data_IF_950422581330
#
_entry.id   IF_950422581330
#
_cell.length_a   1.000
_cell.length_b   1.000
_cell.length_c   1.000
_cell.angle_alpha   90.00
_cell.angle_beta   90.00
_cell.angle_gamma   90.00
#
_symmetry.space_group_name_H-M   'P 1'
#
loop_
_entity.id
_entity.type
_entity.pdbx_description
1 polymer ?
#
# COMPACT_ATOMS: atom_id res chain seq x y z
N UNK A 1 -23.96 77.90 10.46
CA UNK A 1 -24.63 76.95 9.41
C UNK A 1 -23.81 75.75 10.26
N UNK A 2 -24.10 75.67 11.81
CA UNK A 2 -25.04 74.23 11.92
C UNK A 2 -25.63 73.39 11.42
N UNK A 3 -25.66 72.24 11.77
CA UNK A 3 -26.88 71.53 11.83
C UNK A 3 -26.16 70.35 12.93
N UNK A 4 -25.85 70.13 14.07
CA UNK A 4 -25.91 69.00 14.97
C UNK A 4 -27.59 69.05 15.10
N UNK A 5 -27.28 67.23 15.30
CA UNK A 5 -28.60 66.60 15.40
C UNK A 5 -28.04 65.35 15.93
N UNK A 6 -28.98 64.87 16.51
CA UNK A 6 -28.16 63.82 18.40
C UNK A 6 -28.81 62.71 18.26
N UNK A 7 -27.95 62.26 19.68
CA UNK A 7 -28.27 60.95 20.19
C UNK A 7 -29.72 60.37 19.93
N UNK A 8 -30.02 58.78 20.23
CA UNK A 8 -30.69 58.11 20.54
C UNK A 8 -30.36 57.06 21.66
N UNK A 9 -30.83 57.30 22.55
CA UNK A 9 -30.65 56.42 23.84
C UNK A 9 -31.76 55.41 23.56
N UNK A 10 -31.39 53.95 23.54
CA UNK A 10 -32.36 52.78 24.04
C UNK A 10 -32.08 52.24 25.14
N UNK A 11 -32.83 52.03 25.70
CA UNK A 11 -33.56 51.50 27.35
C UNK A 11 -32.96 50.44 27.46
N UNK A 12 -32.10 49.90 28.31
CA UNK A 12 -32.29 48.92 28.78
C UNK A 12 -33.71 48.19 29.22
N UNK A 13 -34.35 46.58 29.18
CA UNK A 13 -34.80 46.37 30.44
C UNK A 13 -34.75 44.58 29.54
N UNK A 14 -35.65 43.63 30.13
CA UNK A 14 -35.08 42.78 31.13
C UNK A 14 -34.39 41.46 31.09
N UNK A 15 -33.83 40.41 31.79
CA UNK A 15 -33.46 39.09 31.64
C UNK A 15 -34.48 38.29 31.94
N UNK A 16 -34.69 37.47 30.42
CA UNK A 16 -35.81 36.26 30.61
C UNK A 16 -34.37 35.08 30.72
N UNK A 17 -34.87 34.73 31.96
CA UNK A 17 -34.31 33.31 32.19
C UNK A 17 -34.73 32.31 31.34
N UNK A 18 -33.94 31.79 29.99
CA UNK A 18 -34.63 31.05 29.36
C UNK A 18 -33.48 29.86 29.93
N UNK A 19 -34.17 28.90 30.43
CA UNK A 19 -34.16 27.73 30.94
C UNK A 19 -33.41 26.77 29.68
N UNK A 20 -31.77 26.30 30.63
CA UNK A 20 -31.26 25.62 29.26
C UNK A 20 -31.99 24.64 29.04
N UNK A 21 -32.34 24.18 28.62
CA UNK A 21 -33.00 23.15 27.75
C UNK A 21 -31.92 22.40 27.38
N UNK A 22 -31.26 21.20 28.10
CA UNK A 22 -30.52 20.06 28.26
C UNK A 22 -30.71 19.51 26.93
N UNK A 23 -30.16 19.42 25.44
CA UNK A 23 -30.39 19.25 24.71
C UNK A 23 -29.94 17.90 24.58
N UNK A 24 -31.00 16.71 24.33
CA UNK A 24 -30.08 15.16 24.74
C UNK A 24 -28.93 15.54 23.71
N UNK A 25 -28.06 14.12 23.72
CA UNK A 25 -27.02 14.13 22.59
C UNK A 25 -27.65 13.89 21.86
N UNK A 26 -26.78 14.74 20.64
CA UNK A 26 -27.38 14.34 19.30
C UNK A 26 -27.12 12.84 18.71
N UNK A 27 -27.30 12.04 18.22
CA UNK A 27 -26.58 10.64 18.03
C UNK A 27 -25.69 10.97 17.21
N UNK A 28 -24.38 10.45 17.31
CA UNK A 28 -23.21 10.43 16.31
C UNK A 28 -23.46 10.09 14.45
N UNK A 29 -23.28 11.83 14.12
CA UNK A 29 -23.60 11.17 12.89
C UNK A 29 -22.47 10.26 12.17
N UNK A 30 -22.91 9.29 11.56
CA UNK A 30 -22.63 8.15 10.89
C UNK A 30 -21.56 9.16 10.09
N UNK A 31 -19.66 8.78 10.27
CA UNK A 31 -18.86 9.68 9.65
C UNK A 31 -18.80 9.31 7.94
N UNK A 32 -19.32 10.17 6.99
CA UNK A 32 -18.94 9.71 5.28
C UNK A 32 -17.67 9.11 4.81
N UNK A 33 -18.42 7.97 3.76
CA UNK A 33 -16.90 7.56 3.49
C UNK A 33 -15.90 8.25 2.54
N UNK A 34 -14.70 8.35 3.02
CA UNK A 34 -13.50 8.98 1.71
C UNK A 34 -13.75 8.53 0.03
N UNK A 35 -13.45 9.72 -1.07
CA UNK A 35 -13.93 8.86 -2.10
C UNK A 35 -12.55 8.05 -2.42
N UNK A 36 -12.95 7.07 -3.02
CA UNK A 36 -11.81 6.00 -3.53
C UNK A 36 -10.65 6.89 -3.80
N UNK A 37 -9.57 6.51 -4.08
CA UNK A 37 -8.11 6.93 -4.64
C UNK A 37 -8.21 6.12 -6.26
N UNK A 38 -7.35 6.81 -6.61
CA UNK A 38 -6.86 5.90 -7.79
C UNK A 38 -5.88 5.01 -7.38
N UNK A 39 -5.69 3.65 -7.82
CA UNK A 39 -4.60 2.83 -7.48
C UNK A 39 -2.72 3.56 -7.55
N UNK A 40 -2.12 3.46 -6.51
CA UNK A 40 -0.78 4.08 -6.44
C UNK A 40 0.58 3.27 -6.79
N UNK A 41 0.92 2.99 -7.47
CA UNK A 41 2.12 2.22 -7.91
C UNK A 41 3.46 2.88 -7.33
N UNK A 42 3.03 3.24 -6.01
CA UNK A 42 4.10 3.24 -4.42
C UNK A 42 4.31 2.07 -4.50
N UNK A 43 6.04 1.85 -3.51
CA UNK A 43 6.58 0.60 -3.70
C UNK A 43 6.82 1.09 -1.73
N UNK A 44 7.64 0.01 -1.01
CA UNK A 44 7.78 0.10 0.29
C UNK A 44 9.30 1.12 0.12
N UNK A 45 9.83 1.81 0.86
CA UNK A 45 10.73 2.60 0.69
C UNK A 45 12.27 1.96 0.83
N UNK A 46 12.88 1.98 -0.24
CA UNK A 46 14.10 1.71 -0.76
C UNK A 46 15.31 2.78 -0.57
N UNK A 47 16.02 2.98 -0.47
CA UNK A 47 17.74 4.30 -0.49
C UNK A 47 17.50 4.15 -1.99
N UNK A 48 17.29 3.59 -2.91
CA UNK A 48 17.75 3.02 -4.09
C UNK A 48 16.46 3.93 -5.13
N UNK A 49 15.84 3.08 -4.25
CA UNK A 49 14.09 3.05 -5.07
C UNK A 49 13.32 4.23 -5.72
N UNK A 50 12.73 3.93 -6.24
CA UNK A 50 11.67 4.65 -6.78
C UNK A 50 10.19 4.68 -6.28
N UNK A 51 9.33 5.90 -6.57
CA UNK A 51 8.28 6.38 -6.28
C UNK A 51 8.10 5.90 -4.68
N UNK A 52 8.37 6.57 -4.11
CA UNK A 52 8.04 6.44 -2.52
C UNK A 52 6.70 7.07 -2.56
N UNK A 53 5.86 6.92 -0.95
CA UNK A 53 4.57 7.34 -0.96
C UNK A 53 4.99 8.88 -0.39
N UNK A 54 4.31 9.16 -1.41
CA UNK A 54 3.71 11.09 -1.51
C UNK A 54 2.53 11.25 -1.27
N UNK A 55 2.43 11.36 0.03
CA UNK A 55 0.76 11.51 0.25
C UNK A 55 0.72 12.48 1.36
N UNK A 56 1.04 14.01 0.75
CA UNK A 56 1.11 14.84 2.12
C UNK A 56 -0.56 15.92 1.91
N UNK A 57 -0.85 15.46 0.68
CA UNK A 57 -2.10 15.95 -0.28
C UNK A 57 -3.32 15.29 -0.54
N UNK A 58 -2.78 13.63 0.14
CA UNK A 58 -3.63 12.99 -0.11
C UNK A 58 -4.55 12.11 1.35
N UNK A 59 -5.22 13.42 1.74
CA UNK A 59 -5.32 12.88 3.36
C UNK A 59 -5.86 11.51 3.92
N UNK A 60 -6.80 10.97 2.86
CA UNK A 60 -7.33 9.67 3.27
C UNK A 60 -6.44 8.85 3.11
N UNK A 61 -5.63 8.71 1.92
CA UNK A 61 -4.14 7.67 2.08
C UNK A 61 -3.21 7.94 2.71
N UNK A 62 -2.69 8.75 3.30
CA UNK A 62 -2.09 9.37 4.86
C UNK A 62 -2.50 8.24 5.57
N UNK A 63 -3.78 8.67 6.15
CA UNK A 63 -4.59 8.24 7.44
C UNK A 63 -4.49 6.52 7.13
N UNK A 64 -4.31 5.99 5.88
CA UNK A 64 -4.67 4.29 5.79
C UNK A 64 -3.05 4.15 5.83
N UNK A 65 -2.39 4.59 5.52
CA UNK A 65 -0.34 4.45 5.45
C UNK A 65 -0.29 4.79 6.82
N UNK A 66 -0.93 5.35 8.20
CA UNK A 66 -0.59 5.66 9.13
C UNK A 66 -1.52 3.98 10.45
N UNK A 67 -2.47 3.60 9.41
CA UNK A 67 -3.24 2.66 10.12
C UNK A 67 -4.57 2.95 10.86
N UNK A 68 -4.71 4.31 10.61
CA UNK A 68 -5.90 5.01 11.30
C UNK A 68 -7.02 4.77 10.11
N UNK A 69 -8.27 4.40 10.87
CA UNK A 69 -9.37 3.80 10.15
C UNK A 69 -10.61 5.67 9.67
N UNK A 70 -10.15 6.63 10.17
CA UNK A 70 -10.40 8.29 10.22
C UNK A 70 -9.16 9.33 9.71
N UNK A 71 -10.27 10.23 8.95
CA UNK A 71 -8.99 11.07 9.12
C UNK A 71 -9.50 12.09 9.93
N UNK A 72 -10.00 12.58 10.79
CA UNK A 72 -9.97 12.82 12.09
C UNK A 72 -8.98 12.58 12.78
N UNK A 73 -7.99 11.31 13.32
CA UNK A 73 -6.91 10.59 13.74
C UNK A 73 -6.14 11.13 13.33
N UNK A 74 -5.41 11.24 11.96
CA UNK A 74 -4.73 11.81 11.04
C UNK A 74 -5.13 13.52 11.57
N UNK A 75 -5.81 14.39 11.69
CA UNK A 75 -5.71 15.29 12.18
C UNK A 75 -5.04 16.03 13.69
N UNK A 76 -6.25 14.60 14.13
CA UNK A 76 -5.79 14.90 15.82
C UNK A 76 -4.27 14.89 16.20
N UNK A 77 -3.58 13.73 15.49
CA UNK A 77 -2.77 13.12 15.43
C UNK A 77 -1.56 14.10 14.73
N UNK A 78 -1.93 15.38 13.89
CA UNK A 78 -0.75 16.00 13.14
C UNK A 78 -0.60 17.16 13.95
N UNK A 79 -1.72 17.27 14.91
CA UNK A 79 -1.67 18.51 15.77
C UNK A 79 -0.88 18.14 17.50
N UNK A 80 -0.63 16.62 17.48
CA UNK A 80 -0.46 16.29 19.08
C UNK A 80 1.39 17.04 19.35
N UNK A 81 1.55 16.69 20.55
CA UNK A 81 3.30 17.20 20.69
C UNK A 81 4.24 16.35 20.16
N UNK A 82 4.18 15.19 19.80
CA UNK A 82 5.57 14.76 18.82
C UNK A 82 5.62 15.28 17.26
N UNK A 83 4.54 15.49 16.78
CA UNK A 83 4.81 16.20 15.48
C UNK A 83 4.57 17.69 15.80
N UNK A 84 4.46 18.49 16.69
CA UNK A 84 4.54 19.51 17.13
C UNK A 84 6.06 20.16 17.06
N UNK A 85 6.64 19.54 18.26
CA UNK A 85 7.72 19.04 18.57
C UNK A 85 8.82 18.72 17.58
N UNK A 86 8.61 18.49 16.56
CA UNK A 86 9.27 17.61 15.59
C UNK A 86 9.15 19.08 14.21
N UNK A 87 7.94 19.46 13.75
CA UNK A 87 7.93 20.70 13.07
C UNK A 87 8.71 22.39 13.20
N UNK A 88 9.02 21.90 14.44
CA UNK A 88 10.08 23.24 15.02
C UNK A 88 11.46 22.99 14.46
N UNK A 89 11.97 21.78 14.37
CA UNK A 89 13.18 22.00 13.76
C UNK A 89 13.07 21.32 11.72
N UNK A 90 12.19 20.35 11.73
CA UNK A 90 11.89 19.78 9.90
C UNK A 90 11.58 21.15 9.23
N UNK A 91 10.41 22.07 9.75
CA UNK A 91 10.00 22.98 8.57
C UNK A 91 11.52 23.67 7.94
N UNK A 92 11.97 24.78 8.89
CA UNK A 92 13.43 25.36 8.30
C UNK A 92 14.28 24.12 7.33
N UNK A 93 14.50 23.29 8.15
CA UNK A 93 15.81 22.33 7.72
C UNK A 93 14.99 21.70 6.17
N UNK A 94 13.84 21.24 5.84
CA UNK A 94 13.14 20.46 5.16
C UNK A 94 13.32 21.44 3.89
N UNK A 95 13.31 22.83 3.85
CA UNK A 95 12.64 23.77 2.43
C UNK A 95 13.29 23.40 1.57
N UNK A 96 12.35 22.86 0.68
CA UNK A 96 12.82 22.00 -0.43
C UNK A 96 13.56 21.16 -0.72
N UNK A 97 13.60 20.62 0.28
CA UNK A 97 14.91 19.28 0.46
C UNK A 97 13.60 17.71 -0.22
N UNK A 98 14.77 17.29 -0.84
CA UNK A 98 14.34 15.71 -1.45
C UNK A 98 14.10 14.59 -0.07
N UNK A 99 13.62 13.71 0.35
CA UNK A 99 13.71 12.57 0.86
C UNK A 99 15.44 12.01 1.55
N UNK A 100 15.69 11.68 0.05
CA UNK A 100 17.07 10.71 -0.34
C UNK A 100 17.98 11.20 0.41
N UNK A 101 18.27 12.79 0.26
CA UNK A 101 19.22 13.12 0.90
C UNK A 101 18.99 12.98 2.71
N UNK A 102 18.04 13.14 3.19
CA UNK A 102 17.88 12.93 4.63
C UNK A 102 17.91 11.39 4.97
N UNK A 103 17.37 10.48 4.46
CA UNK A 103 17.10 8.92 4.76
C UNK A 103 18.68 8.41 4.18
N UNK A 104 19.43 8.93 3.51
CA UNK A 104 21.33 8.20 3.55
C UNK A 104 21.44 8.37 4.76
N UNK A 105 21.62 8.82 5.82
CA UNK A 105 21.72 9.30 7.13
C UNK A 105 21.13 8.10 7.84
N UNK A 106 19.98 8.10 7.55
CA UNK A 106 18.92 6.94 8.60
C UNK A 106 19.25 5.65 8.34
N UNK A 107 19.56 5.33 6.69
CA UNK A 107 20.03 4.25 6.36
C UNK A 107 21.61 3.66 6.37
N UNK A 108 22.51 4.05 6.86
CA UNK A 108 23.65 3.70 7.01
C UNK A 108 24.14 3.39 7.99
N UNK A 109 24.88 2.69 8.95
CA UNK A 109 24.67 1.99 10.31
C UNK A 109 25.78 3.37 10.70
N UNK A 110 26.91 3.59 9.83
CA UNK A 110 27.80 4.41 10.46
C UNK A 110 27.16 6.01 10.48
N UNK A 111 26.60 6.35 9.89
CA UNK A 111 25.28 7.92 9.55
C UNK A 111 24.76 8.05 11.07
N UNK A 112 23.89 7.01 10.90
CA UNK A 112 22.77 6.82 11.99
C UNK A 112 23.18 6.91 13.13
N UNK A 113 24.35 6.56 13.60
CA UNK A 113 25.38 6.61 15.03
C UNK A 113 25.88 7.76 15.30
N UNK A 114 25.87 8.66 14.15
CA UNK A 114 26.43 9.95 14.41
C UNK A 114 25.09 10.77 14.56
N UNK A 115 23.96 10.75 13.93
CA UNK A 115 22.75 11.27 14.36
C UNK A 115 22.58 11.11 15.86
N UNK A 116 22.27 9.89 16.05
CA UNK A 116 21.94 8.75 17.23
C UNK A 116 22.67 9.53 19.12
N UNK A 117 24.42 10.02 18.72
CA UNK A 117 25.00 10.65 19.40
C UNK A 117 24.45 12.11 19.81
N UNK A 118 23.23 12.19 19.55
CA UNK A 118 23.05 14.08 19.92
C UNK A 118 21.97 13.61 20.59
N UNK A 119 22.27 14.61 21.94
CA UNK A 119 21.26 13.97 22.80
C UNK A 119 19.65 14.40 22.51
N UNK A 120 19.16 14.01 23.34
CA UNK A 120 17.64 13.92 23.13
C UNK A 120 17.04 15.47 23.26
N UNK A 121 17.26 15.85 24.24
CA UNK A 121 16.99 17.74 24.85
C UNK A 121 17.96 18.70 24.26
N UNK A 122 19.07 18.02 23.05
CA UNK A 122 19.53 19.12 22.06
C UNK A 122 19.03 19.76 20.82
N UNK A 123 19.00 20.87 21.08
CA UNK A 123 18.50 21.89 19.64
C UNK A 123 19.64 21.46 18.53
N UNK A 124 19.35 20.67 17.56
CA UNK A 124 20.37 19.91 16.53
C UNK A 124 20.61 21.15 15.75
N UNK A 125 19.99 22.66 15.51
CA UNK A 125 20.79 23.60 15.35
C UNK A 125 22.14 24.04 15.71
N UNK A 126 22.32 23.73 16.78
CA UNK A 126 23.66 24.26 18.26
C UNK A 126 24.56 23.33 17.10
N UNK A 127 24.77 22.37 16.49
CA UNK A 127 25.50 21.06 16.34
C UNK A 127 25.21 21.13 15.08
N UNK A 128 24.69 21.00 14.33
CA UNK A 128 24.78 21.51 12.74
C UNK A 128 24.62 22.55 12.11
N UNK A 129 25.36 23.16 12.61
CA UNK A 129 25.32 24.81 12.43
C UNK A 129 25.31 25.20 10.73
N UNK A 130 24.87 25.98 10.50
CA UNK A 130 24.97 27.02 9.03
C UNK A 130 24.02 28.11 9.16
N UNK A 131 24.95 28.78 7.92
CA UNK A 131 24.34 29.96 7.55
C UNK A 131 23.83 30.39 6.22
N UNK A 132 23.13 31.61 6.18
CA UNK A 132 22.65 31.94 4.57
C UNK A 132 24.42 32.46 3.47
N UNK A 133 25.56 32.62 4.41
CA UNK A 133 26.77 32.37 3.86
C UNK A 133 27.51 31.60 3.49
N UNK A 134 27.28 30.45 3.94
CA UNK A 134 28.14 29.55 3.95
C UNK A 134 27.88 28.43 2.42
N UNK A 135 28.79 27.63 1.97
CA UNK A 135 28.93 27.40 0.62
C UNK A 135 27.41 26.32 0.54
N UNK A 136 26.78 26.38 -0.78
CA UNK A 136 25.28 25.38 -0.75
C UNK A 136 25.65 24.02 -0.63
N UNK A 137 26.47 23.55 -0.48
CA UNK A 137 26.65 22.36 -0.43
C UNK A 137 26.77 21.59 1.41
N UNK A 138 27.49 23.04 2.06
CA UNK A 138 27.85 22.18 3.80
C UNK A 138 26.29 22.88 4.31
N UNK A 139 25.66 23.85 3.76
CA UNK A 139 24.07 24.07 3.84
C UNK A 139 23.11 23.15 3.95
N UNK A 140 23.55 22.14 2.99
CA UNK A 140 22.78 21.16 1.84
C UNK A 140 22.74 19.69 2.99
N UNK A 141 24.20 19.63 3.68
CA UNK A 141 24.53 18.45 4.27
C UNK A 141 23.81 19.07 5.77
N UNK A 142 24.47 20.00 6.16
CA UNK A 142 23.97 20.40 8.02
C UNK A 142 22.15 19.67 7.76
N UNK A 143 21.36 20.59 7.27
CA UNK A 143 19.94 20.74 6.82
C UNK A 143 19.97 18.99 6.77
N UNK A 144 20.29 18.41 5.74
CA UNK A 144 19.83 17.14 6.12
C UNK A 144 20.36 16.05 7.06
N UNK A 145 21.63 16.21 8.14
CA UNK A 145 21.35 16.05 9.56
C UNK A 145 20.53 16.01 10.32
N UNK A 146 20.14 17.78 10.43
CA UNK A 146 18.98 17.97 11.22
C UNK A 146 17.67 17.28 10.89
N UNK A 147 16.97 16.97 9.49
CA UNK A 147 16.03 16.63 8.98
C UNK A 147 16.55 14.93 9.98
N UNK A 148 17.57 14.34 9.46
CA UNK A 148 17.60 12.81 9.78
C UNK A 148 17.58 12.44 10.79
N UNK A 149 18.11 13.13 12.11
CA UNK A 149 17.92 13.36 13.26
C UNK A 149 16.60 13.95 13.81
N UNK A 150 15.74 14.93 12.91
CA UNK A 150 14.30 15.38 13.46
C UNK A 150 13.14 13.99 13.53
N UNK A 151 13.10 13.95 12.09
CA UNK A 151 12.57 12.20 11.90
C UNK A 151 13.04 11.26 13.07
N UNK A 152 14.12 10.67 13.34
CA UNK A 152 14.59 9.46 14.37
C UNK A 152 13.94 9.99 15.84
N UNK A 153 14.36 11.45 16.05
CA UNK A 153 13.27 11.71 17.45
C UNK A 153 12.05 11.68 17.36
N UNK A 154 11.20 11.87 16.10
CA UNK A 154 10.03 12.23 15.80
C UNK A 154 9.58 10.87 16.47
N UNK A 155 10.20 9.47 15.70
CA UNK A 155 9.93 8.10 16.03
C UNK A 155 9.97 7.59 17.25
N UNK A 156 11.12 8.26 18.63
CA UNK A 156 11.24 7.87 20.03
C UNK A 156 9.81 8.63 20.40
N UNK A 157 9.77 10.18 20.24
CA UNK A 157 8.60 10.68 21.04
C UNK A 157 7.35 10.20 20.73
N UNK A 158 7.35 9.26 19.64
CA UNK A 158 5.84 8.87 19.28
C UNK A 158 5.56 7.22 20.16
N UNK A 159 6.84 6.82 20.25
CA UNK A 159 6.78 5.74 21.26
C UNK A 159 6.46 5.67 22.41
N UNK A 160 6.89 6.91 22.99
CA UNK A 160 6.84 7.69 24.44
C UNK A 160 5.31 7.63 24.30
N UNK A 161 4.76 8.42 23.27
CA UNK A 161 3.43 9.26 23.24
C UNK A 161 2.59 8.09 22.93
N UNK A 162 3.17 6.91 22.72
CA UNK A 162 1.90 5.72 22.96
C UNK A 162 1.87 5.20 24.37
N UNK A 163 3.01 5.11 25.11
CA UNK A 163 3.17 4.94 26.38
C UNK A 163 2.39 5.52 27.61
N UNK A 164 2.19 6.94 27.11
CA UNK A 164 2.10 7.81 28.02
C UNK A 164 0.70 8.24 28.17
N UNK A 165 0.57 8.58 29.41
CA UNK A 165 -0.90 8.45 30.35
C UNK A 165 -1.85 9.58 29.10
N UNK A 166 -3.32 9.69 29.07
CA UNK A 166 -3.87 11.12 28.16
C UNK A 166 -3.67 12.17 29.00
N UNK A 167 -3.84 11.97 30.20
CA UNK A 167 -3.72 13.52 31.29
C UNK A 167 -2.18 14.12 30.74
N UNK A 168 -0.78 13.11 30.59
CA UNK A 168 0.31 13.42 30.46
C UNK A 168 -0.23 13.83 28.59
N UNK A 169 -0.61 13.53 27.73
CA UNK A 169 -0.05 13.58 26.62
C UNK A 169 -1.25 14.83 26.12
N UNK A 170 -2.31 15.32 26.66
CA UNK A 170 -2.96 16.38 26.63
C UNK A 170 -1.80 17.58 27.48
N UNK A 171 -1.82 17.27 28.43
CA UNK A 171 -0.58 18.85 29.24
C UNK A 171 0.71 19.05 27.73
N UNK A 172 0.88 17.91 27.33
CA UNK A 172 2.37 18.48 26.69
C UNK A 172 1.69 18.87 25.09
N UNK A 173 0.69 18.47 24.67
CA UNK A 173 0.13 19.07 23.23
C UNK A 173 -0.40 20.23 23.31
N UNK A 174 -0.96 20.62 24.99
CA UNK A 174 -1.39 22.15 24.91
C UNK A 174 -0.37 22.86 25.23
N UNK A 175 0.62 22.57 25.41
CA UNK A 175 2.34 23.44 25.48
C UNK A 175 2.68 23.55 24.78
N UNK A 176 2.68 22.57 23.26
CA UNK A 176 3.74 22.71 21.95
C UNK A 176 2.48 23.14 21.38
N UNK A 177 1.55 23.00 20.77
CA UNK A 177 0.36 24.18 20.28
C UNK A 177 0.49 25.36 21.13
N UNK A 178 0.72 25.98 22.46
CA UNK A 178 0.65 27.07 22.86
C UNK A 178 2.20 28.20 21.91
N UNK A 179 3.04 26.77 22.25
CA UNK A 179 4.54 27.46 21.80
C UNK A 179 4.56 27.11 20.26
N UNK A 180 3.62 26.70 19.57
CA UNK A 180 3.87 26.76 18.29
C UNK A 180 2.86 27.70 17.59
N UNK A 181 2.27 28.13 18.09
CA UNK A 181 1.39 29.07 17.81
C UNK A 181 2.17 30.87 18.33
N UNK A 182 2.98 30.74 18.83
CA UNK A 182 3.86 31.49 19.37
C UNK A 182 5.17 31.79 17.71
N UNK A 183 5.62 30.28 18.05
CA UNK A 183 6.76 30.80 16.88
C UNK A 183 6.03 30.82 15.16
N UNK A 184 5.12 30.62 14.92
CA UNK A 184 4.23 31.52 13.79
C UNK A 184 2.86 32.31 13.80
N UNK A 185 3.32 33.20 15.28
CA UNK A 185 2.54 34.57 15.30
C UNK A 185 3.14 35.63 14.18
N UNK A 186 4.11 35.77 14.14
CA UNK A 186 4.96 36.38 13.06
C UNK A 186 4.98 36.22 11.68
N UNK A 187 4.53 34.83 11.11
CA UNK A 187 4.31 33.84 9.81
C UNK A 187 3.76 35.45 9.16
N UNK A 188 4.37 35.71 7.87
CA UNK A 188 4.24 37.18 7.15
C UNK A 188 2.78 37.11 6.38
N UNK A 189 2.20 35.82 6.19
CA UNK A 189 1.08 34.97 5.83
C UNK A 189 0.09 35.98 6.27
N UNK A 190 -0.06 36.60 7.66
CA UNK A 190 -0.84 37.33 7.73
C UNK A 190 -1.97 36.42 8.48
N UNK A 191 -1.68 34.98 8.61
CA UNK A 191 -2.74 34.30 9.04
C UNK A 191 -3.20 33.97 10.29
N UNK A 192 -4.25 33.94 10.99
CA UNK A 192 -4.67 33.77 12.84
C UNK A 192 -4.95 31.95 12.61
N UNK A 193 -3.76 31.39 12.99
CA UNK A 193 -3.53 30.24 13.44
C UNK A 193 -4.22 29.48 15.36
N UNK A 194 -5.59 28.59 14.63
CA UNK A 194 -5.76 28.39 16.30
C UNK A 194 -5.56 26.87 16.06
N UNK A 195 -6.02 26.63 17.06
CA UNK A 195 -5.98 25.03 17.89
C UNK A 195 -7.32 24.93 18.29
N UNK A 196 -8.37 23.40 18.34
CA UNK A 196 -9.04 23.22 19.49
C UNK A 196 -8.95 23.96 21.04
N UNK A 197 -9.86 23.93 21.63
CA UNK A 197 -10.03 24.42 22.60
C UNK A 197 -9.44 23.03 23.92
N UNK A 198 -10.29 21.80 23.03
CA UNK A 198 -10.25 20.82 23.77
C UNK A 198 -9.81 19.24 22.90
N UNK A 199 -9.13 18.29 23.57
CA UNK A 199 -8.98 17.12 22.28
C UNK A 199 -9.32 16.44 23.42
N UNK A 200 -10.14 15.43 22.82
CA UNK A 200 -10.60 14.35 23.55
C UNK A 200 -10.14 13.17 22.94
N UNK A 201 -9.56 12.67 22.27
CA UNK A 201 -8.56 11.78 21.85
C UNK A 201 -7.08 12.06 21.26
N UNK A 202 -6.55 10.70 21.49
CA UNK A 202 -4.55 10.66 21.46
C UNK A 202 -4.06 9.76 20.47
N UNK A 203 -4.81 9.33 19.05
CA UNK A 203 -4.62 8.40 17.88
C UNK A 203 -3.17 8.09 17.78
N UNK A 204 -2.52 7.11 18.06
CA UNK A 204 -1.35 6.65 17.94
C UNK A 204 -1.12 5.88 16.46
N UNK A 205 -0.03 6.17 15.58
CA UNK A 205 0.20 5.77 14.43
C UNK A 205 0.24 4.26 14.26
N UNK A 206 0.53 3.27 13.48
CA UNK A 206 0.76 2.60 13.04
C UNK A 206 2.21 2.80 12.30
N UNK A 207 3.39 2.97 12.83
CA UNK A 207 4.47 3.76 12.11
C UNK A 207 5.68 2.54 11.66
N UNK A 208 5.03 1.06 11.86
CA UNK A 208 5.35 0.08 11.35
C UNK A 208 7.57 0.24 12.22
N UNK A 209 8.24 -0.77 10.92
CA UNK A 209 7.99 -1.73 9.92
C UNK A 209 7.26 -2.33 9.55
N UNK A 210 5.87 -2.56 8.80
CA UNK A 210 5.25 -3.89 8.04
C UNK A 210 6.25 -4.89 7.48
N UNK A 211 7.01 -5.40 8.93
CA UNK A 211 7.86 -6.54 7.97
C UNK A 211 7.54 -7.86 7.30
N UNK A 212 6.36 -7.90 7.80
CA UNK A 212 5.66 -9.08 7.07
C UNK A 212 4.96 -8.79 5.84
N UNK A 213 5.20 -7.34 5.61
CA UNK A 213 4.71 -7.03 4.19
C UNK A 213 6.02 -6.34 3.55
N UNK A 214 7.05 -6.58 3.86
CA UNK A 214 8.59 -6.29 3.20
C UNK A 214 8.81 -5.22 3.45
N UNK A 215 8.10 -4.14 4.30
CA UNK A 215 9.03 -3.28 4.70
C UNK A 215 10.12 -3.43 6.08
N UNK A 216 10.86 -1.98 5.45
CA UNK A 216 12.33 -1.73 6.56
C UNK A 216 11.96 -0.65 7.17
N UNK A 217 13.21 -0.52 8.61
CA UNK A 217 12.80 0.12 9.11
C UNK A 217 12.64 2.14 8.46
N UNK A 218 13.38 2.02 7.40
CA UNK A 218 13.26 3.54 6.70
C UNK A 218 11.77 3.89 6.22
N UNK A 219 11.00 2.76 6.42
CA UNK A 219 9.12 3.48 6.08
C UNK A 219 9.13 4.36 7.44
N UNK A 220 9.32 3.61 8.64
CA UNK A 220 8.88 4.60 9.92
C UNK A 220 9.33 5.96 9.69
N UNK A 221 10.46 6.54 9.09
CA UNK A 221 11.00 7.58 8.90
C UNK A 221 10.22 8.26 7.85
N UNK A 222 10.13 7.30 6.82
CA UNK A 222 8.75 7.90 5.49
C UNK A 222 7.51 8.17 5.92
N UNK A 223 6.71 7.61 7.15
CA UNK A 223 5.45 7.86 7.72
C UNK A 223 5.41 8.99 8.63
N UNK A 224 6.98 9.52 9.43
CA UNK A 224 6.95 10.73 9.95
C UNK A 224 7.18 11.97 8.90
N UNK A 225 7.99 11.87 7.77
CA UNK A 225 8.22 12.69 6.71
C UNK A 225 6.70 13.40 6.36
N UNK A 226 6.15 11.80 6.03
CA UNK A 226 4.54 12.25 5.40
C UNK A 226 3.91 13.34 6.35
N UNK A 227 3.73 12.69 8.03
CA UNK A 227 2.76 13.76 8.92
C UNK A 227 3.48 14.63 8.72
N UNK A 228 4.68 15.26 8.83
CA UNK A 228 5.19 16.77 8.85
C UNK A 228 5.02 17.73 7.35
N UNK A 229 4.80 16.67 6.40
CA UNK A 229 4.51 17.39 5.28
C UNK A 229 3.15 17.79 4.97
N UNK A 230 2.40 16.93 5.59
CA UNK A 230 1.15 17.46 5.79
C UNK A 230 0.51 18.54 6.98
N UNK A 231 1.24 18.49 7.76
CA UNK A 231 1.41 19.49 8.89
C UNK A 231 1.35 20.90 7.84
N UNK A 232 2.52 20.76 7.21
CA UNK A 232 2.89 21.72 6.57
C UNK A 232 2.24 22.52 5.38
N UNK A 233 1.49 21.63 4.55
CA UNK A 233 0.11 21.37 3.72
C UNK A 233 -0.61 22.59 4.37
N UNK A 234 -0.94 22.64 5.80
CA UNK A 234 -1.74 23.06 6.39
C UNK A 234 -1.83 24.67 5.95
N UNK A 235 -0.21 24.96 6.23
CA UNK A 235 0.02 26.36 5.49
C UNK A 235 -0.59 27.03 4.68
N UNK A 236 -1.08 26.18 3.67
CA UNK A 236 -1.28 26.43 2.00
C UNK A 236 -2.62 27.35 2.23
N UNK A 237 -3.08 28.13 1.43
CA UNK A 237 -4.10 29.13 1.31
C UNK A 237 -5.66 27.90 2.26
N UNK A 238 -6.43 28.29 3.12
CA UNK A 238 -7.38 27.57 3.40
C UNK A 238 -7.37 26.52 4.65
N UNK A 239 -6.13 25.54 4.01
CA UNK A 239 -5.98 24.14 4.76
C UNK A 239 -6.01 24.42 6.28
N UNK A 240 -5.48 25.22 6.97
CA UNK A 240 -5.22 25.23 8.44
C UNK A 240 -7.20 25.29 8.99
N UNK A 241 -7.84 25.98 8.42
CA UNK A 241 -9.21 26.42 8.81
C UNK A 241 -10.09 25.07 8.59
N UNK A 242 -9.50 24.61 7.62
CA UNK A 242 -10.60 23.03 6.80
C UNK A 242 -9.80 22.25 7.47
N UNK A 243 -9.06 22.00 7.89
CA UNK A 243 -8.32 21.45 9.26
C UNK A 243 -8.13 20.87 10.64
N UNK A 244 -7.26 22.04 10.84
CA UNK A 244 -7.35 22.10 12.32
C UNK A 244 -8.10 23.06 13.13
N UNK A 245 -8.47 24.25 12.69
CA UNK A 245 -8.85 25.44 13.34
C UNK A 245 -9.78 25.04 14.56
N UNK A 246 -10.97 24.16 14.38
CA UNK A 246 -11.47 24.08 15.78
C UNK A 246 -12.32 22.50 15.45
N UNK A 247 -12.97 21.68 16.65
CA UNK A 247 -13.19 20.76 16.90
C UNK A 247 -14.27 19.93 15.88
N UNK A 248 -14.80 20.99 15.54
CA UNK A 248 -16.03 20.66 14.55
C UNK A 248 -15.36 20.26 13.03
N UNK A 249 -14.15 20.78 12.14
CA UNK A 249 -13.37 20.54 11.16
C UNK A 249 -12.84 19.34 11.64
N UNK A 250 -12.22 19.27 12.90
CA UNK A 250 -11.47 17.84 12.99
C UNK A 250 -12.57 16.84 13.23
N UNK A 251 -13.47 16.85 13.77
CA UNK A 251 -14.54 15.59 14.13
C UNK A 251 -15.18 15.27 12.32
N UNK A 252 -15.30 16.41 11.77
CA UNK A 252 -15.77 16.42 9.93
C UNK A 252 -14.91 15.40 9.48
N UNK A 253 -14.62 14.41 10.18
CA UNK A 253 -13.67 13.48 9.12
C UNK A 253 -14.37 12.66 8.10
N UNK A 254 -13.45 11.78 7.49
CA UNK A 254 -13.89 10.40 6.42
C UNK A 254 -13.39 9.06 6.98
N UNK A 255 -14.27 8.02 6.87
CA UNK A 255 -13.64 6.78 7.04
C UNK A 255 -13.04 6.65 6.05
N UNK A 256 -11.75 5.59 6.37
CA UNK A 256 -10.45 5.26 5.26
C UNK A 256 -10.89 3.98 5.16
N UNK A 257 -10.96 3.36 3.72
CA UNK A 257 -11.25 1.89 3.58
C UNK A 257 -9.81 1.33 3.06
N UNK A 258 -9.85 -0.19 3.19
CA UNK A 258 -8.26 -0.31 2.98
C UNK A 258 -7.75 -0.20 1.39
N UNK A 259 -8.51 -0.15 0.67
CA UNK A 259 -8.40 0.48 -0.90
C UNK A 259 -7.21 1.93 -0.76
N UNK A 260 -7.90 2.88 0.13
CA UNK A 260 -6.58 4.05 0.32
C UNK A 260 -5.21 3.90 1.05
N UNK A 261 -5.25 2.25 1.46
CA UNK A 261 -3.99 1.83 1.45
C UNK A 261 -2.79 2.02 0.16
N UNK A 262 -1.63 1.57 0.81
CA UNK A 262 -0.42 1.44 -0.62
C UNK A 262 -0.62 0.13 -0.71
N UNK A 263 -1.03 -0.54 -1.96
CA UNK A 263 -0.93 -1.79 -2.53
C UNK A 263 -0.13 -2.67 -1.41
N UNK A 264 1.15 -3.13 -1.21
CA UNK A 264 1.34 -3.48 -0.39
C UNK A 264 1.35 -4.03 1.32
N UNK A 265 0.63 -2.94 1.45
CA UNK A 265 -0.21 -2.29 2.72
C UNK A 265 -1.39 -2.92 2.80
N UNK A 266 -2.25 -3.30 1.59
CA UNK A 266 -3.41 -3.86 1.73
C UNK A 266 -3.55 -4.79 1.85
N UNK A 267 -4.69 -5.18 3.06
CA UNK A 267 -4.90 -6.63 3.52
C UNK A 267 -5.43 -7.37 2.35
N UNK A 268 -4.97 -7.98 1.19
CA UNK A 268 -5.37 -8.83 0.11
C UNK A 268 -6.88 -9.43 1.22
N UNK A 269 -7.67 -9.19 1.08
CA UNK A 269 -8.83 -10.03 1.01
C UNK A 269 -8.77 -10.97 0.29
N UNK A 270 -8.15 -12.47 0.47
CA UNK A 270 -7.88 -13.61 -0.33
C UNK A 270 -8.93 -13.98 -1.01
N UNK A 271 -8.68 -13.44 -2.16
CA UNK A 271 -9.84 -13.56 -3.30
C UNK A 271 -10.27 -15.00 -2.72
N UNK A 272 -11.88 -15.26 -2.26
CA UNK A 272 -12.41 -15.59 -1.42
C UNK A 272 -12.38 -17.57 -2.57
N UNK A 273 -11.69 -18.07 -2.24
CA UNK A 273 -11.20 -19.12 -2.84
C UNK A 273 -12.43 -19.76 -3.53
N UNK A 274 -12.02 -20.01 -5.10
CA UNK A 274 -13.17 -20.61 -5.70
C UNK A 274 -13.37 -21.87 -4.35
N UNK A 275 -15.05 -22.12 -4.20
CA UNK A 275 -15.42 -22.72 -3.61
C UNK A 275 -15.16 -23.97 -4.39
N UNK A 276 -14.64 -25.05 -3.14
CA UNK A 276 -13.73 -25.94 -3.27
C UNK A 276 -14.94 -27.42 -3.37
N UNK A 277 -16.37 -27.08 -3.47
CA UNK A 277 -17.20 -27.61 -4.13
C UNK A 277 -17.36 -28.09 -5.14
N UNK A 278 -16.48 -27.31 -5.62
CA UNK A 278 -17.29 -27.71 -7.65
C UNK A 278 -15.89 -27.80 -8.32
N UNK A 279 -14.74 -27.90 -7.97
CA UNK A 279 -13.88 -27.85 -9.06
C UNK A 279 -13.70 -27.97 -10.33
N UNK A 280 -13.51 -26.92 -11.18
CA UNK A 280 -13.58 -27.41 -13.02
C UNK A 280 -12.10 -28.47 -13.33
N UNK A 281 -12.51 -29.52 -14.21
CA UNK A 281 -11.81 -30.01 -15.04
C UNK A 281 -11.01 -29.55 -16.46
N UNK A 282 -10.37 -29.51 -16.70
CA UNK A 282 -9.58 -28.74 -17.99
C UNK A 282 -8.70 -29.36 -18.35
N UNK A 283 -8.81 -29.66 -19.42
CA UNK A 283 -8.00 -30.52 -20.72
C UNK A 283 -7.13 -29.77 -21.56
N UNK A 284 -5.24 -30.28 -21.63
CA UNK A 284 -4.68 -29.56 -22.06
C UNK A 284 -4.68 -30.02 -23.50
N UNK A 285 -5.16 -29.49 -24.75
CA UNK A 285 -4.71 -30.33 -26.08
C UNK A 285 -3.44 -29.08 -26.60
N UNK A 286 -2.52 -30.17 -26.94
CA UNK A 286 -1.60 -29.23 -27.63
C UNK A 286 -1.69 -29.52 -29.33
N UNK A 287 -1.85 -28.39 -29.71
CA UNK A 287 -2.34 -28.54 -31.29
C UNK A 287 -0.72 -28.55 -31.83
N UNK A 288 -0.50 -29.42 -32.33
CA UNK A 288 0.69 -29.77 -33.25
C UNK A 288 0.29 -30.32 -34.12
N UNK A 289 0.62 -29.61 -35.55
CA UNK A 289 0.34 -30.17 -36.94
C UNK A 289 0.94 -28.52 -38.04
N UNK A 290 0.48 -29.43 -39.29
CA UNK A 290 1.35 -28.75 -39.82
C UNK A 290 0.60 -27.29 -40.29
N UNK A 291 -0.29 -26.93 -39.85
CA UNK A 291 -1.12 -25.94 -39.91
C UNK A 291 -0.61 -24.64 -39.34
N UNK A 292 0.30 -25.17 -38.00
CA UNK A 292 1.02 -24.34 -36.83
C UNK A 292 1.50 -23.45 -37.68
N UNK A 293 1.73 -22.41 -37.40
CA UNK A 293 3.03 -21.35 -37.38
C UNK A 293 4.27 -22.10 -36.94
N UNK A 294 5.44 -21.68 -37.70
CA UNK A 294 6.92 -22.39 -37.31
C UNK A 294 6.70 -24.44 -36.77
N UNK A 295 5.89 -24.68 -37.61
CA UNK A 295 5.63 -26.26 -37.35
C UNK A 295 6.78 -26.59 -37.13
N UNK A 296 7.56 -27.07 -38.76
CA UNK A 296 9.00 -27.81 -38.97
C UNK A 296 10.18 -27.15 -37.99
N UNK A 297 10.16 -25.97 -37.36
CA UNK A 297 10.67 -25.60 -36.10
C UNK A 297 10.87 -26.09 -35.12
N UNK A 298 9.50 -26.49 -34.47
CA UNK A 298 8.93 -26.85 -33.60
C UNK A 298 9.18 -29.02 -33.42
N UNK A 299 9.01 -29.49 -34.26
CA UNK A 299 9.21 -30.59 -34.64
C UNK A 299 10.89 -30.76 -34.51
N UNK A 300 11.39 -29.84 -35.56
CA UNK A 300 12.90 -30.27 -35.02
C UNK A 300 13.88 -29.91 -33.72
N UNK A 301 12.85 -28.58 -33.14
CA UNK A 301 13.22 -28.76 -31.54
C UNK A 301 12.93 -29.88 -30.58
N UNK A 302 11.89 -30.57 -31.04
CA UNK A 302 11.34 -31.88 -30.35
C UNK A 302 12.47 -33.09 -30.60
N UNK A 303 12.52 -33.37 -31.89
CA UNK A 303 13.52 -33.78 -32.44
C UNK A 303 15.45 -34.08 -31.68
N UNK A 304 15.40 -32.57 -31.58
CA UNK A 304 16.79 -32.45 -30.72
C UNK A 304 16.47 -32.97 -29.41
N UNK A 305 15.37 -32.47 -28.78
CA UNK A 305 15.07 -33.04 -27.36
C UNK A 305 15.13 -34.66 -27.14
N UNK A 306 14.50 -35.08 -27.90
CA UNK A 306 14.03 -36.37 -27.74
C UNK A 306 15.82 -37.46 -28.36
N UNK A 307 16.55 -36.74 -28.92
CA UNK A 307 18.01 -37.13 -29.03
C UNK A 307 18.90 -36.94 -27.67
N UNK A 308 18.45 -35.87 -26.85
CA UNK A 308 18.85 -35.79 -25.56
C UNK A 308 17.74 -36.75 -24.06
N UNK A 309 17.39 -37.12 -24.78
CA UNK A 309 16.28 -38.41 -24.36
C UNK A 309 15.29 -37.22 -23.31
N UNK A 310 15.03 -35.82 -23.58
CA UNK A 310 14.15 -35.08 -23.42
C UNK A 310 12.66 -36.06 -22.87
N UNK A 311 11.63 -36.40 -22.66
CA UNK A 311 10.48 -36.99 -22.40
C UNK A 311 9.26 -35.79 -23.13
N UNK A 312 8.75 -35.94 -23.97
CA UNK A 312 7.65 -35.48 -25.11
C UNK A 312 6.37 -35.57 -24.23
N UNK A 313 5.93 -34.44 -23.66
CA UNK A 313 3.97 -34.83 -23.19
C UNK A 313 3.28 -35.58 -23.80
N UNK A 314 1.95 -36.25 -23.81
CA UNK A 314 0.78 -36.64 -24.54
C UNK A 314 0.40 -35.05 -25.47
N UNK A 315 -0.14 -35.34 -26.50
CA UNK A 315 -1.12 -33.82 -27.15
C UNK A 315 -2.02 -33.85 -26.17
N UNK A 316 -2.61 -34.47 -25.26
CA UNK A 316 -4.13 -34.58 -24.61
C UNK A 316 -4.10 -34.99 -23.48
N UNK A 317 -4.20 -34.15 -21.93
CA UNK A 317 -4.15 -34.78 -21.06
C UNK A 317 -4.78 -33.54 -20.10
N UNK A 318 -5.02 -34.06 -18.69
CA UNK A 318 -6.00 -33.50 -17.72
C UNK A 318 -4.76 -32.59 -17.31
N UNK A 319 -5.54 -31.49 -16.98
CA UNK A 319 -4.66 -30.11 -16.34
C UNK A 319 -4.72 -30.63 -14.67
N UNK A 320 -3.43 -30.62 -13.97
CA UNK A 320 -3.85 -31.40 -12.81
C UNK A 320 -4.33 -30.11 -11.89
N UNK A 321 -4.85 -28.98 -12.23
CA UNK A 321 -5.17 -27.85 -11.25
C UNK A 321 -6.31 -26.91 -11.68
N UNK A 322 -7.40 -26.44 -10.47
CA UNK A 322 -7.99 -25.73 -11.42
C UNK A 322 -7.52 -24.29 -11.64
N UNK A 323 -7.77 -23.89 -12.88
CA UNK A 323 -7.30 -22.47 -13.01
C UNK A 323 -7.79 -21.37 -12.18
N UNK A 324 -8.67 -21.44 -11.66
CA UNK A 324 -9.17 -20.65 -10.83
C UNK A 324 -8.34 -19.73 -9.23
N UNK A 325 -7.25 -20.96 -9.08
CA UNK A 325 -6.28 -21.20 -7.89
C UNK A 325 -5.33 -20.27 -8.13
N UNK A 326 -4.80 -19.86 -9.43
CA UNK A 326 -3.65 -18.92 -9.72
C UNK A 326 -4.43 -17.64 -9.34
N UNK A 327 -2.78 -17.00 -8.78
CA UNK A 327 -3.13 -15.65 -8.15
C UNK A 327 -3.58 -14.86 -9.37
N UNK A 328 -2.40 -15.01 -10.34
CA UNK A 328 -2.05 -14.24 -11.56
C UNK A 328 -2.06 -15.17 -12.94
N UNK A 329 -2.19 -14.40 -14.00
CA UNK A 329 -2.43 -15.22 -15.13
C UNK A 329 -0.68 -15.39 -15.97
N UNK A 330 -0.03 -15.11 -15.01
CA UNK A 330 1.59 -15.19 -15.35
C UNK A 330 2.09 -16.86 -14.61
N UNK A 331 1.40 -16.79 -13.54
CA UNK A 331 1.58 -18.00 -12.60
C UNK A 331 0.56 -18.94 -13.25
N UNK A 332 -0.09 -18.95 -13.84
CA UNK A 332 -1.18 -19.83 -14.61
C UNK A 332 -0.14 -20.45 -16.13
N UNK A 333 0.01 -19.34 -16.89
CA UNK A 333 1.05 -20.01 -18.21
C UNK A 333 1.69 -20.82 -17.69
N UNK A 334 2.80 -19.91 -16.79
CA UNK A 334 4.38 -20.92 -16.13
C UNK A 334 3.60 -22.27 -16.07
N UNK A 335 2.79 -22.38 -15.13
CA UNK A 335 2.04 -24.31 -15.00
C UNK A 335 1.93 -24.71 -16.26
N UNK A 336 1.32 -24.57 -17.14
CA UNK A 336 0.99 -24.51 -18.40
C UNK A 336 2.73 -25.13 -19.23
N UNK A 337 3.48 -24.30 -18.86
CA UNK A 337 4.59 -24.40 -19.74
C UNK A 337 5.46 -25.39 -18.72
N UNK A 338 5.53 -25.92 -17.46
CA UNK A 338 6.10 -26.78 -16.98
C UNK A 338 5.47 -28.41 -17.11
N UNK A 339 4.09 -28.24 -17.46
CA UNK A 339 3.00 -29.46 -17.52
C UNK A 339 3.74 -29.64 -19.43
N UNK A 340 4.04 -29.02 -19.99
CA UNK A 340 4.05 -29.13 -21.62
C UNK A 340 6.11 -29.27 -21.61
N UNK A 341 6.56 -29.66 -20.24
CA UNK A 341 8.33 -29.57 -20.53
C UNK A 341 8.66 -28.67 -21.73
N UNK A 342 8.39 -27.25 -21.65
CA UNK A 342 8.66 -26.07 -22.43
C UNK A 342 10.34 -25.90 -22.73
N UNK A 343 10.91 -25.62 -21.11
CA UNK A 343 12.43 -25.46 -20.86
C UNK A 343 13.01 -26.49 -21.26
N UNK A 344 12.73 -27.88 -21.43
CA UNK A 344 13.49 -29.02 -21.55
C UNK A 344 13.18 -29.52 -23.23
N UNK A 345 12.34 -29.04 -23.25
CA UNK A 345 11.80 -29.09 -24.75
C UNK A 345 12.86 -28.02 -25.88
N UNK A 346 12.98 -26.88 -25.21
CA UNK A 346 13.49 -25.64 -26.00
C UNK A 346 12.22 -24.63 -26.75
N UNK A 347 11.26 -24.81 -25.90
CA UNK A 347 10.02 -24.54 -26.70
C UNK A 347 9.11 -23.33 -25.13
N UNK A 348 8.18 -22.20 -26.28
CA UNK A 348 7.39 -21.29 -25.27
C UNK A 348 6.46 -21.38 -25.84
N UNK A 349 5.41 -20.72 -25.02
CA UNK A 349 3.70 -20.47 -25.72
C UNK A 349 3.58 -19.49 -26.67
N UNK A 350 3.47 -20.09 -27.24
CA UNK A 350 2.95 -19.04 -28.92
C UNK A 350 1.41 -18.73 -29.02
N UNK A 351 0.14 -19.48 -28.70
CA UNK A 351 -0.65 -19.05 -28.33
C UNK A 351 -1.46 -20.03 -27.60
N UNK A 352 -2.53 -19.57 -26.28
CA UNK A 352 -3.11 -20.62 -25.33
C UNK A 352 -4.86 -19.76 -25.71
N UNK A 353 -5.28 -20.50 -25.99
CA UNK A 353 -7.06 -20.71 -26.75
C UNK A 353 -7.96 -21.45 -24.90
N UNK A 354 -8.98 -20.81 -24.31
CA UNK A 354 -9.77 -21.62 -23.68
C UNK A 354 -10.91 -21.50 -24.49
N UNK A 355 -11.17 -23.16 -24.73
CA UNK A 355 -12.25 -23.35 -24.89
C UNK A 355 -13.72 -24.14 -23.99
N UNK A 356 -14.84 -23.26 -23.88
CA UNK A 356 -15.82 -24.00 -23.38
C UNK A 356 -16.94 -24.57 -24.06
N UNK A 357 -17.62 -25.27 -23.09
CA UNK A 357 -18.49 -25.42 -23.73
C UNK A 357 -19.92 -25.82 -22.92
N UNK A 358 -21.46 -25.76 -22.53
CA UNK A 358 -22.21 -25.49 -22.38
C UNK A 358 -22.64 -26.97 -21.98
N UNK A 359 -23.83 -27.51 -20.85
CA UNK A 359 -23.73 -28.76 -20.96
C UNK A 359 -24.66 -29.39 -21.79
N UNK A 360 -25.34 -28.76 -22.38
CA UNK A 360 -25.83 -29.68 -23.52
C UNK A 360 -24.93 -28.93 -25.04
N UNK A 361 -23.59 -29.12 -24.81
CA UNK A 361 -22.10 -29.08 -25.95
C UNK A 361 -23.05 -27.79 -27.17
N UNK A 362 -23.93 -27.66 -27.01
CA UNK A 362 -24.68 -26.82 -28.31
C UNK A 362 -24.06 -25.16 -28.39
N UNK A 363 -23.63 -25.22 -27.03
CA UNK A 363 -22.90 -23.44 -27.03
C UNK A 363 -21.32 -23.48 -26.80
N UNK A 364 -20.71 -22.75 -27.94
CA UNK A 364 -19.18 -22.87 -27.66
C UNK A 364 -19.06 -21.27 -27.41
N UNK A 365 -18.18 -21.04 -26.73
CA UNK A 365 -17.59 -19.78 -25.95
C UNK A 365 -15.65 -20.06 -26.09
N UNK A 366 -15.17 -18.83 -26.35
CA UNK A 366 -13.79 -19.27 -25.93
C UNK A 366 -13.01 -17.84 -25.97
N UNK A 367 -11.71 -18.05 -25.38
CA UNK A 367 -11.36 -16.72 -24.39
C UNK A 367 -9.88 -16.88 -25.29
N UNK A 368 -9.38 -15.54 -25.06
CA UNK A 368 -7.56 -15.52 -25.02
C UNK A 368 -6.83 -15.72 -23.94
N UNK A 369 -6.58 -16.43 -23.26
CA UNK A 369 -5.80 -16.73 -21.94
C UNK A 369 -3.91 -16.43 -22.29
N UNK A 370 -3.39 -15.61 -23.32
CA UNK A 370 -2.28 -15.28 -23.83
C UNK A 370 -2.76 -13.80 -23.71
N UNK A 371 -3.68 -12.92 -24.11
CA UNK A 371 -3.76 -11.49 -24.06
C UNK A 371 -4.94 -10.72 -23.05
N UNK A 372 -5.62 -12.07 -22.54
CA UNK A 372 -6.91 -11.47 -22.38
C UNK A 372 -6.57 -11.06 -20.53
N UNK A 373 -7.15 -9.95 -19.61
CA UNK A 373 -7.28 -9.92 -18.21
C UNK A 373 -7.44 -11.03 -17.51
N UNK A 374 -7.06 -11.16 -16.43
CA UNK A 374 -6.95 -12.38 -15.75
C UNK A 374 -8.06 -12.61 -14.79
N UNK A 375 -8.81 -10.99 -14.66
CA UNK A 375 -10.09 -11.22 -14.11
C UNK A 375 -11.19 -11.23 -14.47
N UNK A 376 -11.45 -11.23 -16.19
CA UNK A 376 -12.09 -11.79 -17.09
C UNK A 376 -12.11 -12.90 -17.25
N UNK A 377 -11.02 -13.67 -17.09
CA UNK A 377 -10.69 -14.90 -17.61
C UNK A 377 -11.21 -16.00 -16.44
N UNK A 378 -10.88 -15.69 -15.37
CA UNK A 378 -11.34 -16.05 -13.85
C UNK A 378 -12.90 -15.88 -14.17
N UNK A 379 -13.22 -14.78 -14.17
CA UNK A 379 -14.82 -15.04 -14.35
C UNK A 379 -15.41 -15.85 -15.65
N UNK A 380 -14.80 -16.27 -16.78
CA UNK A 380 -15.08 -16.86 -17.52
C UNK A 380 -14.53 -18.13 -17.41
N UNK A 381 -14.24 -18.84 -16.13
CA UNK A 381 -14.09 -19.90 -15.65
C UNK A 381 -15.36 -20.09 -14.72
N UNK A 382 -15.39 -18.73 -13.70
CA UNK A 382 -16.54 -19.05 -12.91
C UNK A 382 -18.12 -19.43 -13.52
N UNK A 383 -18.47 -19.31 -14.93
CA UNK A 383 -19.64 -18.89 -15.30
C UNK A 383 -20.01 -20.62 -15.43
N UNK A 384 -21.31 -20.55 -14.41
CA UNK A 384 -21.98 -21.88 -14.05
C UNK A 384 -22.57 -22.68 -15.30
N UNK A 385 -22.71 -22.13 -16.26
CA UNK A 385 -23.07 -22.20 -17.23
C UNK A 385 -22.39 -23.35 -18.44
N UNK A 386 -21.31 -23.53 -18.02
CA UNK A 386 -20.17 -24.34 -18.62
C UNK A 386 -19.62 -24.85 -17.60
N UNK A 387 -19.58 -26.82 -18.23
CA UNK A 387 -19.40 -27.79 -17.66
C UNK A 387 -18.21 -28.60 -18.28
N UNK A 388 -17.79 -28.00 -19.17
CA UNK A 388 -16.48 -28.64 -19.73
C UNK A 388 -15.59 -27.45 -20.09
N UNK A 389 -14.08 -27.96 -20.08
CA UNK A 389 -13.15 -26.79 -20.90
C UNK A 389 -12.19 -27.30 -21.15
N UNK A 390 -11.43 -27.20 -22.54
CA UNK A 390 -9.75 -27.24 -23.04
C UNK A 390 -9.09 -26.28 -23.04
N UNK A 391 -8.48 -26.29 -23.30
CA UNK A 391 -7.23 -25.59 -23.80
C UNK A 391 -6.07 -25.62 -24.48
N UNK A 392 -6.43 -25.05 -25.83
CA UNK A 392 -5.91 -25.44 -26.83
C UNK A 392 -4.32 -24.29 -27.06
N UNK A 393 -3.46 -25.06 -26.67
CA UNK A 393 -2.40 -24.69 -26.77
C UNK A 393 -1.12 -24.75 -27.73
N UNK A 394 -0.60 -23.25 -28.33
CA UNK A 394 0.50 -23.79 -29.77
C UNK A 394 1.58 -23.53 -28.82
N UNK A 395 2.78 -24.03 -29.70
CA UNK A 395 4.03 -23.82 -28.86
C UNK A 395 5.01 -23.54 -30.38
N UNK A 396 6.02 -22.23 -29.67
CA UNK A 396 6.85 -22.34 -31.09
C UNK A 396 8.60 -22.45 -29.95
N UNK A 397 9.90 -22.74 -30.99
CA UNK A 397 10.75 -22.89 -30.68
C UNK A 397 11.19 -21.45 -29.84
N UNK A 398 11.91 -21.44 -28.80
CA UNK A 398 12.79 -20.51 -27.95
C UNK A 398 14.52 -20.38 -27.95
N UNK A 399 15.10 -19.30 -28.05
CA UNK A 399 16.57 -19.32 -28.15
C UNK A 399 17.11 -18.56 -27.15
N UNK A 400 16.09 -18.08 -26.51
CA UNK A 400 16.90 -17.17 -25.29
C UNK A 400 17.46 -18.07 -23.89
N UNK A 401 17.73 -17.30 -22.88
CA UNK A 401 18.61 -17.86 -21.42
C UNK A 401 17.03 -18.47 -21.10
N UNK A 402 17.25 -19.68 -20.22
CA UNK A 402 16.51 -20.87 -20.03
C UNK A 402 15.12 -19.60 -18.51
N UNK A 403 16.40 -18.98 -18.38
CA UNK A 403 15.57 -18.07 -16.71
C UNK A 403 15.28 -17.21 -17.30
N UNK A 404 14.30 -16.97 -18.25
CA UNK A 404 13.49 -15.39 -19.22
C UNK A 404 11.77 -16.24 -19.76
N UNK A 405 12.15 -17.78 -19.61
CA UNK A 405 10.98 -18.69 -20.10
C UNK A 405 10.12 -18.15 -19.44
N UNK A 406 10.05 -17.83 -17.66
CA UNK A 406 8.77 -18.02 -16.77
C UNK A 406 8.71 -16.46 -16.50
N UNK A 407 7.51 -16.37 -16.36
CA UNK A 407 7.13 -14.68 -15.80
C UNK A 407 7.18 -14.11 -14.56
N UNK A 408 6.24 -15.25 -13.71
CA UNK A 408 6.51 -14.97 -12.71
C UNK A 408 7.64 -15.03 -11.92
N UNK A 409 8.13 -14.47 -10.89
CA UNK A 409 9.53 -14.72 -10.35
C UNK A 409 9.47 -14.77 -8.69
N UNK A 410 7.63 -15.63 -8.88
CA UNK A 410 7.41 -16.15 -7.36
C UNK A 410 7.52 -17.31 -7.71
N UNK A 411 7.32 -18.37 -6.26
CA UNK A 411 7.48 -19.54 -5.63
C UNK A 411 6.51 -19.98 -6.19
N UNK A 412 6.53 -21.62 -7.48
CA UNK A 412 5.76 -22.30 -8.01
C UNK A 412 4.31 -22.53 -7.09
N UNK A 413 3.30 -22.83 -7.15
CA UNK A 413 2.38 -23.08 -6.58
C UNK A 413 2.38 -24.71 -6.41
N UNK A 414 2.86 -24.79 -4.84
CA UNK A 414 3.07 -26.23 -3.90
C UNK A 414 1.42 -27.13 -4.47
N UNK A 415 1.53 -27.88 -5.78
CA UNK A 415 0.80 -28.72 -5.32
C UNK A 415 -0.12 -29.71 -3.86
N UNK A 416 0.86 -29.53 -3.22
CA UNK A 416 0.38 -30.68 -2.26
C UNK A 416 -0.60 -29.57 -1.27
N UNK A 417 -0.14 -28.37 -1.47
CA UNK A 417 -1.43 -27.53 -0.29
C UNK A 417 -2.73 -27.09 -0.89
N UNK A 418 -2.97 -27.69 -2.13
CA UNK A 418 -4.43 -27.46 -2.83
C UNK A 418 -5.16 -28.99 -3.06
N UNK A 419 -4.39 -30.00 -3.42
CA UNK A 419 -5.10 -31.48 -3.64
C UNK A 419 -5.88 -32.30 -2.41
N UNK A 420 -6.06 -31.57 -1.66
CA UNK A 420 -7.26 -32.01 -0.36
C UNK A 420 -8.24 -32.53 -1.18
N UNK A 421 -8.54 -33.23 -2.48
CA UNK A 421 -9.35 -33.60 -2.76
C UNK A 421 -9.56 -35.14 -2.07
N UNK A 422 -10.67 -35.48 -1.35
CA UNK A 422 -10.84 -36.91 -0.43
C UNK A 422 -10.37 -38.01 -1.26
N UNK A 423 -10.47 -38.33 -2.40
CA UNK A 423 -10.29 -39.60 -3.33
C UNK A 423 -8.92 -40.42 -3.79
N UNK A 424 -7.62 -39.59 -3.32
CA UNK A 424 -6.44 -39.83 -3.99
C UNK A 424 -5.89 -40.84 -2.80
N UNK A 425 -6.26 -42.08 -2.37
CA UNK A 425 -5.68 -42.87 -1.67
C UNK A 425 -5.10 -43.60 -2.36
N UNK A 426 -3.51 -43.43 -2.80
CA UNK A 426 -2.80 -44.57 -3.35
C UNK A 426 -2.69 -45.68 -2.08
N UNK A 427 -3.73 -46.99 -2.70
CA UNK A 427 -3.47 -47.84 -2.23
C UNK A 427 -2.13 -48.73 -2.43
N UNK A 428 -1.62 -48.14 -1.67
CA UNK A 428 0.14 -49.12 -1.52
C UNK A 428 -0.35 -50.74 -1.45
N UNK A 429 -0.75 -51.59 -2.25
CA UNK A 429 -0.78 -53.16 -2.28
C UNK A 429 0.47 -53.42 -2.02
N UNK A 430 0.90 -54.34 -0.94
CA UNK A 430 2.27 -54.74 -0.90
C UNK A 430 1.87 -56.00 -0.99
N UNK A 431 2.70 -56.41 -2.49
CA UNK A 431 3.17 -57.44 -2.56
C UNK A 431 3.65 -58.77 -1.79
N UNK A 432 3.19 -59.60 -0.74
CA UNK A 432 3.99 -60.42 0.12
C UNK A 432 4.30 -61.43 -0.67
N UNK A 433 5.99 -61.44 -0.71
CA UNK A 433 6.33 -62.58 -1.52
C UNK A 433 5.90 -64.07 -0.85
N UNK A 434 5.18 -65.10 -1.46
CA UNK A 434 4.58 -66.16 -1.28
C UNK A 434 6.04 -66.99 -1.36
N UNK A 435 6.06 -67.57 -0.47
CA UNK A 435 7.31 -68.47 -0.20
C UNK A 435 6.71 -70.36 -0.92
N UNK A 436 7.50 -70.32 -2.09
CA UNK A 436 7.78 -71.92 -2.68
C UNK A 436 8.90 -72.16 -3.16
#
# INVERSE_FOLDING_TARGET
MSLFRPQNKRVASPASDTTTSLKAPVAPKSLRPARPTKATNFQPVEIIGKNWAKLEDHEAQLAAYLGFQNTSDLREFAISWPTLLAEKHFAPAAQKMTKVGAFNFLSNPGLISEIAAVAVDSSPELVWTWKSGDPPHHQTIQKRKIVAWTLRKMVLNIKQYKDTSVAENLSRTQIEQAEFLKRHASNRLGRVLSFPETMDNFPCPELGPLTNKGENELETYNRCWEVLRYLGSGFHKGNWKRRFANLEVMKNGRTVNNSHAPSWMQTITKPLLPDPSRPIEVEIHWVHNEDVAMYHATELAIEEAKSKQVAVPDSQFAFPWDPRVFPNVEQFRDNIRRCLNCEALGLDLQSLRVHCYDADEDRHEQADAFTQDWAMLKAFFENPHYSKFFLAVRLQPFYFDPLSLYEDGGVPIDPLLYLATPNSEISVERQTADNN
#
